data_IF_530865387488
#
_entry.id   IF_530865387488
#
_cell.length_a   1.000
_cell.length_b   1.000
_cell.length_c   1.000
_cell.angle_alpha   90.00
_cell.angle_beta   90.00
_cell.angle_gamma   90.00
#
_symmetry.space_group_name_H-M   'P 1'
#
loop_
_entity.id
_entity.type
_entity.pdbx_description
1 polymer ?
#
# COMPACT_ATOMS: atom_id res chain seq x y z
N UNK A 1 2.43 28.79 -2.91
CA UNK A 1 1.70 26.58 -3.16
C UNK A 1 2.64 26.01 -2.30
N UNK A 2 2.08 25.37 -1.45
CA UNK A 2 2.74 24.34 -0.08
C UNK A 2 2.98 23.25 -1.59
N UNK A 3 4.47 22.95 -1.53
CA UNK A 3 4.73 21.92 -2.64
C UNK A 3 5.17 21.17 -1.62
N UNK A 4 3.65 19.91 -1.52
CA UNK A 4 3.94 18.67 -0.71
C UNK A 4 4.82 17.86 -1.13
N UNK A 5 6.15 17.89 -0.79
CA UNK A 5 7.19 17.19 -1.72
C UNK A 5 6.68 15.23 -1.64
N UNK A 6 6.38 15.10 0.14
CA UNK A 6 6.02 13.66 0.06
C UNK A 6 5.12 13.75 1.16
N UNK A 7 4.11 12.24 0.94
CA UNK A 7 3.27 12.63 2.24
C UNK A 7 2.90 10.41 2.11
N UNK A 8 2.29 10.19 3.64
CA UNK A 8 2.14 8.69 3.15
C UNK A 8 0.43 8.50 3.72
N UNK A 9 0.25 7.32 2.60
CA UNK A 9 -1.15 7.10 2.76
C UNK A 9 -1.34 5.47 3.04
N UNK A 10 -2.09 5.08 3.76
CA UNK A 10 -2.66 3.54 4.02
C UNK A 10 -3.96 3.54 3.51
N UNK A 11 -4.31 2.48 3.12
CA UNK A 11 -5.17 2.13 2.15
C UNK A 11 -5.79 0.48 2.81
N UNK A 12 -7.12 0.37 2.46
CA UNK A 12 -7.38 -1.02 2.77
C UNK A 12 -8.60 -1.36 1.44
N UNK A 13 -8.09 -1.99 0.38
CA UNK A 13 -8.43 -2.03 -0.50
C UNK A 13 -9.47 -4.01 -0.62
N UNK A 14 -10.47 -4.02 -0.56
CA UNK A 14 -11.70 -4.86 -0.87
C UNK A 14 -12.67 -5.08 -1.44
N UNK A 15 -13.58 -6.32 -1.61
CA UNK A 15 -14.86 -6.60 -1.76
C UNK A 15 -15.52 -6.79 -0.38
N UNK A 16 -15.04 -6.48 0.47
CA UNK A 16 -16.01 -5.97 1.54
C UNK A 16 -16.50 -7.70 1.91
N UNK A 17 -16.02 -8.72 1.61
CA UNK A 17 -16.53 -9.96 1.43
C UNK A 17 -16.40 -10.65 2.97
N UNK A 18 -16.90 -11.23 3.28
CA UNK A 18 -16.58 -12.10 4.51
C UNK A 18 -15.66 -12.87 4.69
N UNK A 19 -14.00 -12.66 5.20
CA UNK A 19 -13.40 -13.75 4.93
C UNK A 19 -12.28 -13.62 3.96
N UNK A 20 -12.81 -13.01 2.79
CA UNK A 20 -12.52 -12.78 1.79
C UNK A 20 -10.93 -12.08 1.52
N UNK A 21 -10.83 -12.07 0.32
CA UNK A 21 -9.39 -11.46 0.10
C UNK A 21 -9.24 -9.65 0.51
N UNK A 22 -8.75 -9.42 1.20
CA UNK A 22 -8.06 -7.89 1.10
C UNK A 22 -6.57 -7.59 1.25
N UNK A 23 -6.31 -6.63 0.93
CA UNK A 23 -5.23 -6.07 0.81
C UNK A 23 -5.12 -4.72 1.17
N UNK A 24 -3.72 -4.61 2.40
CA UNK A 24 -3.68 -3.56 2.72
C UNK A 24 -2.25 -2.90 1.88
N UNK A 25 -2.08 -1.79 1.71
CA UNK A 25 -1.54 -0.90 0.72
C UNK A 25 -0.92 0.13 1.68
N UNK A 26 0.73 0.65 2.16
CA UNK A 26 0.89 1.52 2.48
C UNK A 26 2.19 1.95 1.54
N UNK A 27 1.33 3.28 1.63
CA UNK A 27 2.63 3.83 0.32
C UNK A 27 3.23 5.38 0.47
N UNK A 28 4.02 5.63 0.25
CA UNK A 28 4.73 7.20 0.23
C UNK A 28 4.75 7.70 -1.16
N UNK A 29 4.13 8.76 -1.41
CA UNK A 29 3.69 9.29 -2.92
C UNK A 29 4.50 10.49 -2.42
N UNK A 30 5.49 10.55 -3.67
CA UNK A 30 5.92 11.75 -4.24
C UNK A 30 5.65 12.41 -5.21
N UNK A 31 5.34 13.13 -4.98
CA UNK A 31 4.69 14.17 -5.93
C UNK A 31 4.97 14.98 -6.53
N UNK A 32 6.67 15.40 -6.64
CA UNK A 32 7.95 15.96 -7.08
C UNK A 32 7.93 14.75 -8.63
N UNK A 33 8.51 13.49 -8.39
CA UNK A 33 8.79 12.85 -8.81
C UNK A 33 8.02 12.17 -9.98
N UNK A 34 6.06 11.80 -8.82
CA UNK A 34 5.03 11.50 -9.36
C UNK A 34 5.24 9.78 -9.44
N UNK A 35 5.78 9.72 -7.84
CA UNK A 35 6.09 8.08 -7.77
C UNK A 35 5.43 7.82 -6.79
N UNK A 36 5.34 6.48 -6.62
CA UNK A 36 4.61 5.98 -5.16
C UNK A 36 5.75 4.74 -5.04
N UNK A 37 5.93 4.53 -3.88
CA UNK A 37 6.61 3.43 -3.16
C UNK A 37 6.40 3.08 -2.39
N UNK A 38 6.32 1.58 -1.34
CA UNK A 38 5.69 1.20 -0.44
C UNK A 38 5.53 -0.20 -0.24
N UNK A 39 4.94 -0.98 0.32
CA UNK A 39 4.38 -2.36 1.23
C UNK A 39 3.23 -2.50 0.39
N UNK A 40 2.55 -3.87 0.43
CA UNK A 40 1.26 -4.35 0.37
C UNK A 40 1.46 -5.67 1.10
N UNK A 41 0.40 -5.91 1.45
CA UNK A 41 -0.23 -6.79 2.42
C UNK A 41 -1.52 -7.64 1.34
N UNK A 42 -1.28 -8.68 0.85
CA UNK A 42 -2.38 -9.39 0.50
C UNK A 42 -2.84 -10.37 1.29
N UNK A 43 -4.42 -10.83 2.07
CA UNK A 43 -4.28 -11.54 2.81
C UNK A 43 -5.94 -12.02 2.76
N UNK A 44 -6.26 -13.19 3.07
CA UNK A 44 -7.73 -14.16 3.16
C UNK A 44 -7.47 -14.94 4.24
N UNK A 45 -8.53 -14.73 5.06
CA UNK A 45 -9.22 -15.30 6.38
C UNK A 45 -9.59 -16.70 5.91
N UNK A 46 -10.49 -17.02 5.08
CA UNK A 46 -10.95 -18.61 4.79
C UNK A 46 -10.37 -19.33 3.84
N UNK A 47 -10.06 -20.77 3.66
CA UNK A 47 -9.38 -21.04 3.68
C UNK A 47 -9.23 -21.34 1.73
N UNK A 48 -7.85 -21.68 1.57
CA UNK A 48 -6.89 -21.47 1.78
C UNK A 48 -6.27 -20.10 2.37
N UNK A 49 -6.07 -20.01 3.62
CA UNK A 49 -5.54 -18.88 4.33
C UNK A 49 -4.23 -18.32 3.04
N UNK A 50 -4.24 -16.46 3.22
CA UNK A 50 -3.13 -16.24 2.23
C UNK A 50 -2.60 -15.40 2.52
N UNK A 51 -1.32 -14.98 2.57
CA UNK A 51 -0.52 -13.97 3.29
C UNK A 51 0.76 -14.04 2.16
N UNK A 52 0.51 -13.05 1.49
CA UNK A 52 1.46 -12.32 0.76
C UNK A 52 1.78 -10.64 1.19
N UNK A 53 3.35 -10.39 0.57
CA UNK A 53 4.15 -9.44 0.82
C UNK A 53 4.57 -8.78 -0.12
N UNK A 54 4.73 -7.62 -0.36
CA UNK A 54 4.85 -7.14 -1.73
C UNK A 54 6.10 -5.36 -1.22
N UNK A 55 6.81 -5.29 -1.87
CA UNK A 55 7.13 -4.60 -1.98
C UNK A 55 6.93 -3.77 -3.27
N UNK A 56 6.28 -2.45 -3.34
CA UNK A 56 5.44 -1.64 -4.10
C UNK A 56 6.01 -0.84 -5.13
N UNK A 57 6.67 -0.54 -6.38
CA UNK A 57 6.69 0.38 -7.48
C UNK A 57 6.06 0.79 -8.38
N UNK A 58 5.67 2.01 -8.28
CA UNK A 58 4.62 2.62 -9.27
C UNK A 58 4.84 4.04 -9.85
N UNK A 59 3.71 4.66 -10.45
CA UNK A 59 3.74 6.00 -10.80
C UNK A 59 2.43 6.26 -10.89
N UNK A 60 2.14 7.93 -10.65
CA UNK A 60 0.34 8.05 -11.14
C UNK A 60 0.20 9.35 -11.59
N UNK A 61 -0.74 9.42 -12.17
CA UNK A 61 -1.05 10.14 -13.19
C UNK A 61 -2.45 10.69 -12.76
N UNK A 62 -2.59 12.05 -12.85
CA UNK A 62 -3.93 12.75 -13.12
C UNK A 62 -4.71 12.86 -14.60
N UNK A 63 -5.69 12.07 -14.53
CA UNK A 63 -6.93 12.36 -15.78
C UNK A 63 -8.16 13.22 -15.28
N UNK A 64 -8.31 13.89 -15.73
CA UNK A 64 -8.93 15.38 -15.85
C UNK A 64 -10.15 15.29 -17.10
N UNK A 65 -11.40 15.39 -16.63
CA UNK A 65 -12.09 15.90 -17.82
C UNK A 65 -12.92 17.04 -17.43
N UNK A 66 -13.84 17.94 -18.17
CA UNK A 66 -13.86 19.28 -18.13
C UNK A 66 -15.17 19.11 -16.67
N UNK A 67 -15.41 18.03 -15.97
CA UNK A 67 -16.68 17.84 -14.74
C UNK A 67 -15.40 17.61 -13.41
N UNK A 68 -14.64 16.75 -13.66
CA UNK A 68 -13.97 16.12 -12.57
C UNK A 68 -12.26 15.28 -12.82
N UNK A 69 -12.09 15.34 -12.19
CA UNK A 69 -10.42 14.67 -12.32
C UNK A 69 -10.12 13.55 -11.18
N UNK A 70 -9.61 12.82 -11.72
CA UNK A 70 -9.34 11.06 -11.27
C UNK A 70 -7.82 11.04 -11.03
N UNK A 71 -7.37 10.13 -10.37
CA UNK A 71 -5.80 9.91 -10.18
C UNK A 71 -5.57 8.42 -10.67
N UNK A 72 -5.33 8.05 -11.72
CA UNK A 72 -4.29 6.23 -12.13
C UNK A 72 -3.42 6.18 -11.15
N UNK A 73 -3.33 5.07 -10.38
CA UNK A 73 -1.74 4.96 -9.98
C UNK A 73 -1.83 3.41 -10.71
N UNK A 74 -0.80 3.25 -11.14
CA UNK A 74 -0.22 1.90 -11.55
C UNK A 74 1.03 1.72 -11.03
N UNK A 75 1.14 0.51 -10.24
CA UNK A 75 2.55 -0.11 -10.07
C UNK A 75 2.52 -1.73 -9.85
N UNK A 76 3.80 -2.05 -9.75
CA UNK A 76 4.09 -3.72 -9.94
C UNK A 76 4.16 -3.96 -8.15
N UNK A 77 4.36 -5.05 -7.83
CA UNK A 77 5.29 -5.27 -6.25
C UNK A 77 6.06 -6.89 -6.91
N UNK A 78 6.93 -6.26 -5.79
CA UNK A 78 7.69 -7.81 -5.68
C UNK A 78 7.81 -8.42 -4.49
N UNK A 79 8.07 -9.50 -3.97
CA UNK A 79 8.71 -9.85 -3.40
C UNK A 79 9.59 -10.05 -2.52
N UNK A 80 9.79 -9.54 -1.25
CA UNK A 80 10.76 -8.81 -0.38
C UNK A 80 11.63 -10.42 -0.08
N UNK A 81 10.76 -11.85 -0.48
CA UNK A 81 12.19 -12.53 -0.32
C UNK A 81 12.34 -13.41 -1.83
N UNK A 82 13.88 -13.09 -1.83
CA UNK A 82 14.20 -13.48 -3.39
C UNK A 82 14.70 -15.00 -3.59
N UNK A 83 13.68 -15.12 -3.99
CA UNK A 83 14.54 -16.75 -4.44
C UNK A 83 15.95 -16.95 -4.94
N UNK A 84 16.55 -17.96 -4.43
CA UNK A 84 18.02 -18.47 -4.78
C UNK A 84 17.82 -19.56 -6.63
N UNK A 85 18.39 -18.92 -7.53
CA UNK A 85 18.62 -20.03 -8.40
C UNK A 85 19.89 -19.56 -8.57
N UNK A 86 20.45 -21.11 -9.13
CA UNK A 86 21.97 -21.06 -8.88
C UNK A 86 22.98 -20.35 -8.35
N UNK A 87 22.24 -20.06 -6.74
CA UNK A 87 23.19 -18.97 -5.81
C UNK A 87 22.91 -17.69 -6.46
N UNK A 88 22.23 -17.02 -7.36
CA UNK A 88 21.90 -16.26 -7.53
C UNK A 88 20.43 -15.79 -7.29
N UNK A 89 20.26 -14.37 -6.30
CA UNK A 89 18.91 -13.45 -5.92
C UNK A 89 18.31 -13.40 -7.06
N UNK A 90 17.09 -13.93 -6.97
CA UNK A 90 16.01 -13.29 -8.26
C UNK A 90 14.86 -12.72 -7.72
N UNK A 91 14.58 -11.80 -8.83
CA UNK A 91 13.53 -10.81 -7.96
C UNK A 91 12.22 -11.75 -8.61
N UNK A 92 11.21 -11.81 -7.84
CA UNK A 92 9.99 -11.93 -8.24
C UNK A 92 8.83 -11.41 -7.84
N UNK A 93 8.82 -10.85 -8.98
CA UNK A 93 7.08 -9.85 -9.07
C UNK A 93 5.50 -11.25 -8.39
N UNK A 94 5.35 -10.58 -7.69
CA UNK A 94 4.20 -11.04 -7.32
C UNK A 94 2.78 -10.04 -7.08
N UNK A 95 3.11 -9.14 -7.77
CA UNK A 95 1.79 -7.95 -7.79
C UNK A 95 1.88 -7.40 -8.83
N UNK A 96 0.54 -7.02 -9.62
CA UNK A 96 0.74 -5.69 -10.65
C UNK A 96 -1.16 -5.29 -9.99
N UNK A 97 -0.91 -4.17 -9.97
CA UNK A 97 -2.23 -2.67 -9.69
C UNK A 97 -2.17 -1.94 -10.44
N UNK A 98 -3.73 -1.77 -10.75
CA UNK A 98 -4.10 0.20 -11.06
C UNK A 98 -5.40 0.52 -10.05
N UNK A 99 -5.23 1.40 -10.12
CA UNK A 99 -6.08 2.16 -9.00
C UNK A 99 -6.69 3.24 -9.57
N UNK A 100 -8.04 3.57 -9.27
CA UNK A 100 -8.14 5.09 -9.85
C UNK A 100 -9.00 5.43 -8.94
N UNK A 101 -7.87 6.87 -7.92
CA UNK A 101 -8.67 7.49 -7.14
C UNK A 101 -9.39 8.91 -7.36
N UNK A 102 -9.87 9.04 -6.47
CA UNK A 102 -10.40 10.06 -6.10
C UNK A 102 -9.27 11.58 -6.04
N UNK A 103 -9.69 12.62 -6.42
CA UNK A 103 -8.48 14.00 -6.41
C UNK A 103 -8.11 14.12 -5.15
N UNK A 104 -8.52 13.70 -4.19
CA UNK A 104 -8.42 14.05 -2.75
C UNK A 104 -7.59 12.49 -2.39
N UNK A 105 -7.08 11.74 -2.91
CA UNK A 105 -6.70 10.07 -2.50
C UNK A 105 -7.28 9.51 -1.32
N UNK A 106 -8.47 9.37 -1.06
CA UNK A 106 -9.44 9.07 -0.08
C UNK A 106 -9.94 7.59 -0.11
N UNK A 107 -10.31 7.69 -1.57
CA UNK A 107 -11.26 6.86 -1.99
C UNK A 107 -11.08 6.47 -3.23
N UNK A 108 -11.19 4.90 -4.10
CA UNK A 108 -11.10 4.51 -4.79
C UNK A 108 -11.68 3.15 -5.56
N UNK A 109 -11.39 2.77 -6.51
CA UNK A 109 -11.46 1.40 -7.45
C UNK A 109 -10.38 0.62 -7.91
N UNK A 110 -9.60 -0.33 -7.36
CA UNK A 110 -8.54 -1.11 -7.94
C UNK A 110 -8.98 -1.94 -8.27
N UNK A 111 -8.06 -2.38 -9.71
CA UNK A 111 -8.22 -4.23 -10.10
C UNK A 111 -6.55 -4.25 -9.79
N UNK A 112 -6.34 -5.72 -9.34
CA UNK A 112 -4.87 -6.28 -9.02
C UNK A 112 -5.05 -7.64 -9.52
N UNK A 113 -4.04 -7.96 -9.31
CA UNK A 113 -3.71 -9.61 -9.95
C UNK A 113 -1.76 -9.45 -8.91
N UNK A 114 -2.14 -10.94 -8.03
CA UNK A 114 -1.56 -11.09 -7.81
C UNK A 114 -0.71 -13.01 -7.75
N UNK A 115 0.33 -13.31 -7.13
CA UNK A 115 0.76 -14.63 -7.79
C UNK A 115 0.89 -15.59 -6.46
N UNK A 116 -0.09 -16.61 -6.38
CA UNK A 116 0.13 -17.94 -5.63
C UNK A 116 0.94 -18.80 -6.28
N UNK A 117 2.05 -20.06 -5.64
CA UNK A 117 2.24 -21.02 -6.62
C UNK A 117 2.59 -20.69 -7.79
N UNK A 118 3.33 -19.52 -8.40
CA UNK A 118 3.60 -19.14 -9.87
C UNK A 118 1.53 -19.60 -10.76
N UNK A 119 0.33 -19.12 -10.01
CA UNK A 119 -0.70 -18.86 -10.65
C UNK A 119 -1.07 -16.84 -10.39
N UNK A 120 -1.59 -16.83 -11.41
CA UNK A 120 -2.00 -15.10 -11.34
C UNK A 120 -3.30 -15.31 -10.88
N UNK A 121 -3.74 -14.80 -9.57
CA UNK A 121 -5.31 -14.88 -9.65
C UNK A 121 -5.51 -12.85 -9.59
N UNK A 122 -7.07 -12.72 -9.95
CA UNK A 122 -7.45 -11.43 -10.65
C UNK A 122 -8.09 -10.84 -9.15
N UNK A 123 -8.27 -9.79 -8.95
CA UNK A 123 -9.03 -9.26 -7.98
C UNK A 123 -9.59 -8.02 -9.25
N UNK A 124 -11.38 -7.86 -9.30
CA UNK A 124 -11.71 -6.38 -9.99
C UNK A 124 -12.46 -5.91 -9.12
N UNK A 125 -12.75 -4.71 -9.53
CA UNK A 125 -13.59 -3.75 -8.52
C UNK A 125 -13.33 -3.48 -7.26
N UNK A 126 -12.22 -3.83 -6.57
CA UNK A 126 -12.08 -4.01 -5.03
C UNK A 126 -12.49 -1.95 -4.99
N UNK A 127 -13.14 -1.94 -3.73
CA UNK A 127 -12.87 -0.60 -3.06
C UNK A 127 -11.76 -0.32 -2.35
N UNK A 128 -11.45 0.68 -2.85
CA UNK A 128 -10.00 1.60 -1.93
C UNK A 128 -10.73 2.76 -0.71
N UNK A 129 -10.26 2.26 0.16
CA UNK A 129 -10.41 2.83 1.18
C UNK A 129 -9.30 3.47 2.23
N UNK A 130 -8.98 5.24 2.42
CA UNK A 130 -8.10 5.41 3.09
C UNK A 130 -8.30 5.05 5.01
N UNK A 131 -7.69 4.46 5.34
CA UNK A 131 -7.28 4.06 6.57
C UNK A 131 -6.74 4.85 7.73
N UNK A 132 -7.25 6.15 8.20
CA UNK A 132 -6.75 7.18 8.99
C UNK A 132 -6.91 6.12 9.98
N UNK A 133 -5.24 6.17 10.15
CA UNK A 133 -5.19 5.60 12.14
C UNK A 133 -5.81 6.72 12.96
N UNK A 134 -6.66 6.76 13.62
CA UNK A 134 -6.79 7.36 14.55
C UNK A 134 -6.02 7.67 16.13
N UNK A 135 -4.98 6.69 15.63
CA UNK A 135 -3.55 6.44 16.63
C UNK A 135 -2.67 7.64 16.53
N UNK A 136 -2.25 8.13 15.49
CA UNK A 136 -1.81 8.91 14.95
C UNK A 136 -1.44 10.26 15.70
N UNK A 137 -2.77 10.33 16.59
CA UNK A 137 -2.83 11.47 17.59
C UNK A 137 -1.70 11.05 18.59
N UNK A 138 -1.36 9.82 19.05
CA UNK A 138 -0.63 9.39 19.93
C UNK A 138 0.96 9.80 19.99
N UNK A 139 1.51 10.51 18.62
CA UNK A 139 2.76 10.31 18.18
C UNK A 139 3.66 11.17 20.01
N UNK A 140 2.82 12.63 19.83
CA UNK A 140 3.43 13.69 20.69
C UNK A 140 3.47 12.61 22.26
N UNK A 141 2.93 11.66 22.54
CA UNK A 141 2.68 11.10 23.53
C UNK A 141 3.57 9.90 23.83
N UNK A 142 3.95 9.13 22.61
CA UNK A 142 5.09 8.40 22.36
C UNK A 142 6.69 9.39 22.01
N UNK A 143 6.75 10.46 21.82
CA UNK A 143 7.63 11.04 22.02
C UNK A 143 7.93 11.51 23.44
N UNK A 144 7.18 11.68 24.09
CA UNK A 144 7.27 12.30 25.84
C UNK A 144 7.69 11.26 26.46
N UNK A 145 6.91 9.86 26.14
CA UNK A 145 7.39 8.86 26.80
C UNK A 145 8.57 8.26 27.20
N UNK A 146 9.73 8.25 25.44
CA UNK A 146 11.02 8.22 25.35
C UNK A 146 11.60 9.42 25.92
N UNK A 147 11.23 10.04 25.82
CA UNK A 147 11.89 11.67 27.05
C UNK A 147 12.52 11.29 27.78
N UNK A 148 11.12 10.74 28.87
CA UNK A 148 10.86 10.31 30.31
C UNK A 148 11.63 9.00 30.59
N UNK A 149 12.05 8.23 30.08
CA UNK A 149 12.35 7.33 30.12
C UNK A 149 13.83 7.64 29.88
N UNK A 150 14.49 8.35 29.14
CA UNK A 150 15.94 8.79 29.16
C UNK A 150 16.19 9.54 30.24
N UNK A 151 15.41 10.32 31.02
CA UNK A 151 15.81 11.11 31.83
C UNK A 151 15.92 10.31 33.67
N UNK A 152 15.33 9.09 33.56
CA UNK A 152 15.53 8.68 35.01
C UNK A 152 17.21 7.87 34.95
N UNK A 153 18.06 8.25 35.50
CA UNK A 153 19.32 7.47 35.78
C UNK A 153 18.92 6.52 36.37
N UNK A 154 19.76 5.34 35.75
CA UNK A 154 19.94 4.44 36.00
C UNK A 154 20.65 4.38 37.73
N UNK A 155 19.87 3.95 38.49
CA UNK A 155 20.26 4.02 39.84
C UNK A 155 20.83 2.50 40.31
#
# INVERSE_FOLDING_TARGET
MKNVGLFNAHYRISNHLAGGVEMQLNVTVNTVDKRITGMARISQAINPPLNIISEVHGDYSYMCTMQSCSILVVADGVSPFQPLIRDVPQVYKNLSLRIVMDENWQKGVANYKYCVNNEWHEVNNAQVEIVTNADIHNVERLAATVKNNEKEPVA
#
